data_IF_726808720459
#
_entry.id   IF_726808720459
#
_cell.length_a   1.000
_cell.length_b   1.000
_cell.length_c   1.000
_cell.angle_alpha   90.00
_cell.angle_beta   90.00
_cell.angle_gamma   90.00
#
_symmetry.space_group_name_H-M   'P 1'
#
loop_
_entity.id
_entity.type
_entity.pdbx_description
1 polymer ?
#
# COMPACT_ATOMS: atom_id res chain seq x y z
N UNK A 1 30.29 -4.34 59.15
CA UNK A 1 30.83 -5.02 57.65
C UNK A 1 29.45 -5.45 57.22
N UNK A 2 28.62 -6.21 58.09
CA UNK A 2 27.54 -7.23 57.20
C UNK A 2 26.50 -6.07 56.52
N UNK A 3 26.05 -5.25 57.57
CA UNK A 3 24.85 -4.23 56.98
C UNK A 3 25.30 -2.99 55.90
N UNK A 4 26.13 -3.14 55.42
CA UNK A 4 26.87 -2.62 53.64
C UNK A 4 26.77 -3.49 53.35
N UNK A 5 26.81 -4.75 52.96
CA UNK A 5 26.32 -6.15 52.31
C UNK A 5 24.99 -5.99 51.87
N UNK A 6 23.81 -6.18 52.94
CA UNK A 6 22.46 -6.07 52.54
C UNK A 6 21.97 -5.12 51.78
N UNK A 7 22.68 -4.04 52.09
CA UNK A 7 21.92 -2.97 51.75
C UNK A 7 22.38 -2.87 49.94
N UNK A 8 23.56 -3.35 49.84
CA UNK A 8 23.94 -3.63 48.19
C UNK A 8 23.58 -4.46 47.34
N UNK A 9 23.01 -5.87 48.13
CA UNK A 9 22.14 -6.83 47.44
C UNK A 9 21.15 -6.36 47.16
N UNK A 10 20.15 -5.70 48.05
CA UNK A 10 18.93 -5.26 47.87
C UNK A 10 18.88 -4.22 46.81
N UNK A 11 19.90 -3.50 46.96
CA UNK A 11 19.61 -2.01 45.59
C UNK A 11 20.25 -3.14 44.14
N UNK A 12 21.18 -4.41 44.40
CA UNK A 12 20.87 -4.62 42.80
C UNK A 12 20.20 -5.71 42.66
N UNK A 13 19.46 -6.28 43.37
CA UNK A 13 18.10 -7.22 43.31
C UNK A 13 17.05 -5.99 42.94
N UNK A 14 16.45 -4.87 43.35
CA UNK A 14 15.58 -4.02 42.78
C UNK A 14 16.24 -3.32 41.27
N UNK A 15 17.34 -2.92 40.90
CA UNK A 15 17.28 -3.09 39.68
C UNK A 15 17.67 -3.90 38.76
N UNK A 16 17.26 -5.08 39.18
CA UNK A 16 17.88 -6.56 38.32
C UNK A 16 15.46 -6.58 38.11
N UNK A 17 15.38 -6.59 38.86
CA UNK A 17 13.61 -6.46 39.01
C UNK A 17 12.66 -5.13 37.88
N UNK A 18 13.41 -3.87 38.14
CA UNK A 18 13.00 -2.78 37.26
C UNK A 18 13.34 -3.00 35.81
N UNK A 19 14.55 -3.07 35.84
CA UNK A 19 15.26 -3.72 34.41
C UNK A 19 14.04 -4.75 33.62
N UNK A 20 14.07 -5.83 34.79
CA UNK A 20 13.06 -7.24 33.90
C UNK A 20 11.87 -6.54 33.76
N UNK A 21 10.77 -5.62 34.40
CA UNK A 21 10.12 -4.75 34.38
C UNK A 21 10.08 -4.08 33.26
N UNK A 22 10.61 -3.22 32.88
CA UNK A 22 11.27 -2.69 31.81
C UNK A 22 11.26 -3.07 30.29
N UNK A 23 11.86 -4.30 30.53
CA UNK A 23 11.64 -5.38 29.31
C UNK A 23 11.04 -5.91 29.28
N UNK A 24 10.14 -6.16 29.93
CA UNK A 24 8.99 -6.96 29.82
C UNK A 24 7.46 -6.40 29.55
N UNK A 25 7.47 -5.13 29.52
CA UNK A 25 6.59 -3.89 29.03
C UNK A 25 7.17 -3.30 27.46
N UNK A 26 8.65 -3.33 27.64
CA UNK A 26 8.79 -3.40 25.97
C UNK A 26 8.24 -4.52 25.23
N UNK A 27 8.33 -5.65 25.53
CA UNK A 27 8.25 -6.75 24.94
C UNK A 27 6.32 -6.90 24.44
N UNK A 28 6.03 -6.91 25.69
CA UNK A 28 4.62 -6.36 25.37
C UNK A 28 4.43 -5.51 24.34
N UNK A 29 4.35 -4.02 24.13
CA UNK A 29 4.44 -3.42 23.38
C UNK A 29 5.19 -3.56 21.90
N UNK A 30 5.76 -4.21 22.09
CA UNK A 30 6.11 -5.14 20.49
C UNK A 30 5.76 -5.92 20.33
N UNK A 31 5.62 -6.69 20.77
CA UNK A 31 4.13 -8.05 20.53
C UNK A 31 2.73 -7.55 20.23
N UNK A 32 2.22 -6.18 20.71
CA UNK A 32 1.45 -5.76 20.18
C UNK A 32 1.45 -4.99 19.21
N UNK A 33 2.70 -3.90 18.68
CA UNK A 33 2.46 -3.53 17.22
C UNK A 33 2.81 -4.91 16.41
N UNK A 34 3.69 -5.96 16.46
CA UNK A 34 3.48 -6.75 15.66
C UNK A 34 2.36 -7.24 15.38
N UNK A 35 1.48 -7.83 16.17
CA UNK A 35 -0.07 -8.14 16.30
C UNK A 35 -0.51 -7.20 15.20
N UNK A 36 -1.31 -6.05 16.03
CA UNK A 36 -1.66 -5.27 14.80
C UNK A 36 -0.83 -5.34 13.42
N UNK A 37 0.22 -5.12 13.03
CA UNK A 37 0.36 -5.51 12.04
C UNK A 37 0.23 -6.76 11.02
N UNK A 38 0.62 -7.69 11.84
CA UNK A 38 0.34 -8.99 11.19
C UNK A 38 -1.40 -9.03 11.02
N UNK A 39 -2.22 -8.45 11.93
CA UNK A 39 -3.74 -8.09 11.72
C UNK A 39 -4.25 -7.43 10.64
N UNK A 40 -3.62 -6.12 10.24
CA UNK A 40 -3.62 -5.35 9.44
C UNK A 40 -3.11 -5.85 8.06
N UNK A 41 -2.10 -6.62 8.17
CA UNK A 41 -1.83 -7.41 6.83
C UNK A 41 -2.40 -8.75 6.10
N UNK A 42 -3.20 -9.43 6.88
CA UNK A 42 -4.55 -9.91 7.18
C UNK A 42 -5.69 -9.40 6.22
N UNK A 43 -5.89 -8.02 7.54
CA UNK A 43 -7.49 -7.69 7.00
C UNK A 43 -7.13 -6.78 5.14
N UNK A 44 -5.91 -6.24 5.02
CA UNK A 44 -5.22 -5.89 3.82
C UNK A 44 -5.36 -6.96 2.63
N UNK A 45 -4.69 -8.21 2.91
CA UNK A 45 -5.20 -9.46 1.87
C UNK A 45 -6.64 -9.75 1.85
N UNK A 46 -7.21 -9.85 2.79
CA UNK A 46 -8.95 -9.91 2.82
C UNK A 46 -9.68 -9.23 2.04
N UNK A 47 -9.44 -8.28 2.12
CA UNK A 47 -9.82 -6.94 1.51
C UNK A 47 -9.45 -6.70 0.25
N UNK A 48 -8.53 -7.07 -0.07
CA UNK A 48 -7.70 -6.44 -1.61
C UNK A 48 -8.24 -8.44 -2.20
N UNK A 49 -8.19 -9.07 -2.33
CA UNK A 49 -9.77 -10.26 -2.22
C UNK A 49 -11.25 -10.11 -2.39
N UNK A 50 -11.31 -9.67 -1.22
CA UNK A 50 -12.65 -9.35 -1.79
C UNK A 50 -13.20 -8.23 -2.80
N UNK A 51 -12.12 -7.36 -2.68
CA UNK A 51 -12.63 -6.20 -3.71
C UNK A 51 -12.21 -6.38 -5.20
N UNK A 52 -11.59 -7.68 -5.35
CA UNK A 52 -10.72 -8.00 -6.21
C UNK A 52 -11.91 -9.32 -6.92
N UNK A 53 -12.70 -10.11 -6.26
CA UNK A 53 -13.66 -10.36 -6.62
C UNK A 53 -14.87 -9.99 -7.09
N UNK A 54 -15.38 -8.87 -5.68
CA UNK A 54 -16.63 -8.19 -6.12
C UNK A 54 -16.17 -7.03 -7.52
N UNK A 55 -14.99 -6.60 -7.79
CA UNK A 55 -14.82 -6.28 -9.41
C UNK A 55 -14.98 -6.96 -10.32
N UNK A 56 -14.25 -8.02 -10.36
CA UNK A 56 -14.73 -9.23 -11.18
C UNK A 56 -16.02 -9.96 -11.39
N UNK A 57 -17.01 -9.63 -10.31
CA UNK A 57 -18.46 -10.08 -10.30
C UNK A 57 -19.19 -9.19 -11.28
N UNK A 58 -19.16 -8.08 -10.73
CA UNK A 58 -19.55 -6.45 -11.12
C UNK A 58 -19.36 -6.31 -12.76
N UNK A 59 -18.04 -7.07 -13.37
CA UNK A 59 -17.77 -6.73 -14.95
C UNK A 59 -18.22 -8.35 -15.23
N UNK A 60 -18.37 -8.72 -14.83
CA UNK A 60 -19.68 -10.18 -15.49
C UNK A 60 -20.43 -10.41 -15.54
N UNK A 61 -21.12 -9.84 -14.48
CA UNK A 61 -22.77 -9.58 -14.75
C UNK A 61 -23.54 -8.63 -15.66
N UNK A 62 -23.87 -9.40 -16.52
CA UNK A 62 -24.90 -8.62 -17.66
C UNK A 62 -25.90 -7.35 -17.34
N UNK A 63 -25.92 -6.65 -17.97
CA UNK A 63 -27.08 -5.78 -17.56
C UNK A 63 -28.23 -6.44 -17.14
N UNK A 64 -29.30 -6.05 -16.40
CA UNK A 64 -30.82 -6.11 -15.72
C UNK A 64 -31.01 -6.26 -17.76
N UNK A 65 -31.93 -7.68 -17.23
CA UNK A 65 -33.13 -7.44 -18.49
C UNK A 65 -34.25 -6.18 -18.39
N UNK A 66 -34.00 -5.38 -19.48
CA UNK A 66 -34.96 -3.92 -19.21
C UNK A 66 -33.84 -2.71 -18.77
N UNK A 67 -32.41 -3.30 -18.87
CA UNK A 67 -31.87 -1.99 -19.46
C UNK A 67 -31.88 -1.58 -20.85
N UNK A 68 -32.10 -0.29 -21.21
CA UNK A 68 -32.28 0.48 -22.46
C UNK A 68 -31.29 0.00 -23.36
N UNK A 69 -30.27 0.18 -22.65
CA UNK A 69 -28.74 -0.21 -22.98
C UNK A 69 -28.62 -1.52 -24.07
N UNK A 70 -28.85 -1.11 -25.66
CA UNK A 70 -28.59 -1.33 -26.43
C UNK A 70 -27.12 -1.63 -26.67
N UNK A 71 -26.48 -2.87 -27.57
CA UNK A 71 -24.82 -2.75 -28.10
C UNK A 71 -24.73 -1.91 -28.78
N UNK A 72 -25.41 -1.41 -29.39
CA UNK A 72 -25.45 -0.14 -30.28
C UNK A 72 -25.35 1.09 -29.90
N UNK A 73 -25.84 1.34 -28.61
CA UNK A 73 -26.00 2.49 -27.41
C UNK A 73 -24.63 2.38 -26.35
N UNK A 74 -23.68 0.95 -26.09
CA UNK A 74 -23.03 0.88 -25.54
C UNK A 74 -21.53 1.50 -26.71
N UNK A 75 -21.34 1.34 -28.29
CA UNK A 75 -20.62 1.52 -29.16
C UNK A 75 -20.71 2.72 -29.23
N UNK A 76 -21.79 3.53 -29.80
CA UNK A 76 -22.38 4.46 -29.60
C UNK A 76 -21.70 5.78 -28.56
N UNK A 77 -21.94 5.52 -26.98
CA UNK A 77 -21.25 6.17 -26.38
C UNK A 77 -19.54 5.96 -26.29
N UNK A 78 -18.80 4.77 -26.64
CA UNK A 78 -17.55 4.64 -26.25
C UNK A 78 -17.47 5.28 -27.62
N UNK A 79 -17.87 5.16 -28.55
CA UNK A 79 -16.96 6.21 -29.72
C UNK A 79 -17.27 7.85 -29.66
N UNK A 80 -17.77 8.17 -29.06
CA UNK A 80 -17.99 9.78 -28.48
C UNK A 80 -17.12 9.75 -27.25
N UNK A 81 -16.90 8.88 -26.62
CA UNK A 81 -15.98 9.36 -25.45
C UNK A 81 -14.72 9.52 -25.90
N UNK A 82 -14.38 8.48 -26.78
CA UNK A 82 -13.11 8.49 -27.65
C UNK A 82 -12.91 9.71 -28.39
N UNK A 83 -13.67 10.03 -29.14
CA UNK A 83 -13.71 10.69 -30.05
C UNK A 83 -13.26 11.68 -28.93
N UNK A 84 -13.93 12.63 -28.19
CA UNK A 84 -13.65 13.62 -26.98
C UNK A 84 -12.55 14.04 -26.49
N UNK A 85 -11.77 12.25 -26.17
CA UNK A 85 -10.84 12.39 -24.98
C UNK A 85 -9.44 12.59 -26.28
N UNK A 86 -9.76 11.95 -27.30
CA UNK A 86 -8.98 12.56 -28.50
C UNK A 86 -7.75 11.58 -28.41
N UNK A 87 -7.28 10.49 -27.82
CA UNK A 87 -6.71 9.24 -27.48
C UNK A 87 -6.53 8.94 -29.61
N UNK A 88 -5.60 8.45 -30.13
CA UNK A 88 -4.97 7.91 -31.17
C UNK A 88 -5.60 6.32 -31.48
N UNK A 89 -5.68 6.10 -30.72
CA UNK A 89 -6.15 4.21 -31.03
C UNK A 89 -6.88 3.69 -29.52
N UNK A 90 -7.30 2.44 -29.90
CA UNK A 90 -7.49 1.80 -29.20
C UNK A 90 -7.13 -0.04 -29.87
N UNK A 91 -6.54 -0.84 -28.64
CA UNK A 91 -5.86 -1.57 -29.24
C UNK A 91 -6.59 -2.82 -27.81
N UNK A 92 -6.66 -4.06 -28.51
CA UNK A 92 -7.30 -4.52 -27.87
C UNK A 92 -6.16 -6.30 -27.19
N UNK A 93 -5.77 -6.05 -26.57
CA UNK A 93 -4.58 -6.91 -25.70
C UNK A 93 -5.32 -8.37 -24.82
N UNK A 94 -4.34 -9.69 -24.29
CA UNK A 94 -4.96 -10.50 -23.96
C UNK A 94 -4.55 -10.12 -22.33
N UNK A 95 -3.96 -9.75 -22.19
CA UNK A 95 -3.53 -9.04 -20.12
C UNK A 95 -4.53 -8.22 -19.90
N UNK A 96 -4.21 -6.86 -19.89
CA UNK A 96 -4.52 -5.69 -19.14
C UNK A 96 -4.85 -4.53 -19.67
N UNK A 97 -5.54 -4.08 -18.89
CA UNK A 97 -5.82 -2.77 -19.46
C UNK A 97 -5.03 -1.40 -19.21
N UNK A 98 -4.61 -0.61 -19.96
CA UNK A 98 -4.15 0.61 -19.34
C UNK A 98 -3.85 1.42 -20.50
N UNK A 99 -3.73 3.17 -20.00
CA UNK A 99 -3.48 3.88 -20.99
C UNK A 99 -2.23 4.62 -20.59
N UNK A 100 -1.91 4.35 -22.07
CA UNK A 100 -0.27 4.74 -22.50
C UNK A 100 0.12 6.15 -23.04
N UNK A 101 0.11 7.25 -22.31
CA UNK A 101 0.61 8.40 -22.73
C UNK A 101 1.77 9.05 -23.69
N UNK A 102 2.86 7.79 -23.66
CA UNK A 102 3.60 7.83 -25.18
C UNK A 102 2.96 7.92 -26.07
N UNK A 103 2.39 7.28 -26.76
CA UNK A 103 2.19 6.51 -28.05
C UNK A 103 0.69 6.96 -28.16
N UNK A 104 0.10 7.64 -26.82
CA UNK A 104 -1.16 8.18 -26.96
C UNK A 104 -2.35 6.92 -27.03
N UNK A 105 -2.17 5.89 -26.38
CA UNK A 105 -3.27 4.71 -26.84
C UNK A 105 -3.90 4.35 -25.55
N UNK A 106 -4.98 4.09 -25.50
CA UNK A 106 -5.70 2.86 -24.93
C UNK A 106 -5.38 1.25 -24.88
N UNK A 107 -4.86 0.46 -24.64
CA UNK A 107 -4.80 -1.10 -24.50
C UNK A 107 -6.18 -1.90 -23.63
N UNK A 108 -6.56 -2.08 -24.00
CA UNK A 108 -7.84 -3.09 -23.47
C UNK A 108 -7.65 -4.00 -23.64
N UNK A 109 -7.36 -4.83 -21.63
CA UNK A 109 -7.39 -5.90 -21.58
C UNK A 109 -8.82 -7.17 -21.82
N UNK A 110 -9.22 -8.15 -21.35
CA UNK A 110 -9.81 -9.23 -21.77
C UNK A 110 -11.09 -8.61 -21.22
N UNK A 111 -12.15 -8.34 -21.95
CA UNK A 111 -13.68 -7.32 -21.01
C UNK A 111 -14.95 -9.03 -21.07
N UNK A 112 -15.52 -9.50 -20.08
CA UNK A 112 -16.66 -10.36 -20.33
C UNK A 112 -17.55 -10.20 -21.31
N UNK A 113 -17.94 -8.70 -20.85
CA UNK A 113 -19.17 -8.66 -21.70
C UNK A 113 -18.84 -7.00 -22.18
N UNK A 114 -19.75 -6.73 -22.99
CA UNK A 114 -20.31 -5.26 -23.42
C UNK A 114 -20.29 -3.91 -22.89
N UNK A 115 -20.84 -4.33 -21.38
CA UNK A 115 -21.01 -3.38 -20.40
C UNK A 115 -19.80 -3.56 -20.07
N UNK A 116 -18.74 -4.29 -19.13
CA UNK A 116 -17.28 -4.30 -18.49
C UNK A 116 -16.55 -3.69 -19.73
N UNK A 117 -16.88 -4.07 -20.73
CA UNK A 117 -16.00 -3.25 -22.16
C UNK A 117 -16.00 -2.11 -21.86
N UNK A 118 -17.25 -1.11 -21.70
CA UNK A 118 -17.79 0.05 -21.53
C UNK A 118 -16.87 0.90 -20.36
N UNK A 119 -16.81 -0.06 -18.90
CA UNK A 119 -17.06 0.43 -18.11
C UNK A 119 -15.56 0.54 -17.86
N UNK A 120 -14.51 -0.17 -18.36
CA UNK A 120 -12.96 -0.68 -18.52
C UNK A 120 -12.45 0.63 -19.30
N UNK A 121 -13.31 0.81 -20.79
CA UNK A 121 -13.20 1.76 -21.88
C UNK A 121 -12.45 2.86 -20.84
N UNK A 122 -14.35 3.02 -20.18
CA UNK A 122 -14.11 4.66 -19.47
C UNK A 122 -13.28 5.25 -18.43
N UNK A 123 -12.59 4.06 -17.79
CA UNK A 123 -11.40 3.97 -16.97
C UNK A 123 -10.15 4.59 -17.58
N UNK A 124 -10.16 3.94 -18.65
CA UNK A 124 -8.42 4.04 -19.25
C UNK A 124 -8.46 5.48 -20.13
N UNK A 125 -9.70 5.48 -20.54
CA UNK A 125 -10.19 7.61 -20.67
C UNK A 125 -10.14 8.34 -20.14
N UNK A 126 -10.36 7.96 -19.07
CA UNK A 126 -10.33 8.40 -17.79
C UNK A 126 -8.71 9.16 -17.13
N UNK A 127 -8.14 8.51 -17.56
CA UNK A 127 -6.29 8.60 -17.46
C UNK A 127 -6.22 9.44 -18.25
N UNK A 128 -6.07 9.35 -19.55
CA UNK A 128 -5.95 10.08 -21.11
C UNK A 128 -6.63 11.34 -21.00
N UNK A 129 -8.23 11.69 -20.25
CA UNK A 129 -8.74 12.64 -19.91
C UNK A 129 -8.08 13.64 -19.01
N UNK A 130 -7.54 12.84 -17.60
CA UNK A 130 -6.45 13.56 -16.51
C UNK A 130 -5.02 14.04 -16.80
N UNK A 131 -4.44 13.53 -18.46
CA UNK A 131 -3.52 13.68 -18.91
C UNK A 131 -3.46 14.84 -19.67
N UNK A 132 -4.75 14.68 -20.68
CA UNK A 132 -4.41 15.82 -21.77
C UNK A 132 -5.05 17.01 -21.71
N UNK A 133 -5.99 17.27 -20.42
CA UNK A 133 -7.00 17.98 -20.08
C UNK A 133 -6.33 19.22 -19.23
N UNK A 134 -6.57 20.45 -19.46
CA UNK A 134 -6.11 21.58 -18.79
C UNK A 134 -6.61 22.29 -17.59
N UNK A 135 -7.67 21.77 -17.11
CA UNK A 135 -8.01 22.29 -16.05
C UNK A 135 -7.17 21.79 -14.51
N UNK A 136 -7.27 22.34 -13.43
CA UNK A 136 -6.57 22.37 -12.25
C UNK A 136 -6.29 21.04 -11.73
N UNK A 137 -7.75 20.15 -12.10
CA UNK A 137 -7.87 18.75 -11.70
C UNK A 137 -7.08 18.23 -12.69
N UNK A 138 -7.01 18.35 -13.45
CA UNK A 138 -6.18 17.75 -14.94
C UNK A 138 -4.53 17.95 -14.13
N UNK A 139 -3.84 18.93 -14.05
CA UNK A 139 -2.64 19.41 -13.80
C UNK A 139 -1.84 18.46 -12.77
N UNK A 140 -2.78 17.72 -11.25
CA UNK A 140 -2.85 16.95 -10.30
C UNK A 140 -2.79 15.75 -10.87
N UNK A 141 -3.74 15.35 -11.86
CA UNK A 141 -4.29 13.96 -12.14
C UNK A 141 -3.07 13.35 -12.87
N UNK A 142 -2.13 14.37 -14.10
CA UNK A 142 -1.32 14.36 -14.43
C UNK A 142 0.14 14.27 -13.81
N UNK A 143 0.24 15.03 -12.44
CA UNK A 143 1.35 14.59 -12.31
C UNK A 143 1.12 13.40 -11.03
N UNK A 144 -0.27 12.80 -10.65
CA UNK A 144 -0.33 11.50 -9.93
C UNK A 144 -0.23 10.35 -11.39
N UNK A 145 -0.26 10.43 -12.13
CA UNK A 145 -0.36 9.63 -13.77
C UNK A 145 0.96 9.30 -14.00
N UNK A 146 2.00 10.67 -14.14
CA UNK A 146 3.29 10.48 -14.23
C UNK A 146 3.94 9.58 -12.82
N UNK A 147 3.83 10.50 -11.50
CA UNK A 147 4.22 9.47 -10.61
C UNK A 147 4.24 8.00 -10.38
N UNK A 148 2.83 7.81 -10.73
CA UNK A 148 2.92 6.22 -11.06
C UNK A 148 3.47 5.47 -11.83
N UNK A 149 3.80 6.28 -13.14
CA UNK A 149 4.30 5.44 -14.83
C UNK A 149 5.69 5.50 -13.66
N UNK A 150 6.41 6.79 -13.45
CA UNK A 150 7.50 6.62 -12.77
C UNK A 150 7.75 5.24 -11.89
N UNK A 151 7.23 5.12 -10.90
CA UNK A 151 6.94 4.09 -9.92
C UNK A 151 7.11 2.81 -10.43
N UNK A 152 6.12 2.38 -11.69
CA UNK A 152 6.44 1.24 -12.47
C UNK A 152 7.44 1.07 -13.16
N UNK A 153 8.17 2.14 -14.03
CA UNK A 153 9.42 1.73 -14.70
C UNK A 153 10.61 1.58 -13.85
N UNK A 154 10.73 1.89 -11.97
CA UNK A 154 11.72 1.59 -11.44
C UNK A 154 11.64 -0.05 -11.03
N UNK A 155 10.06 -0.58 -11.62
CA UNK A 155 9.80 -1.82 -10.84
C UNK A 155 9.30 -1.84 -9.43
N UNK A 156 8.17 -2.05 -9.73
CA UNK A 156 7.10 -2.42 -8.19
C UNK A 156 7.83 -2.87 -7.15
N UNK A 157 8.24 -4.22 -7.65
CA UNK A 157 9.13 -5.10 -6.49
C UNK A 157 10.58 -4.56 -5.97
N UNK A 158 11.03 -3.64 -6.61
CA UNK A 158 12.08 -3.17 -6.55
C UNK A 158 11.89 -1.98 -5.40
N UNK A 159 11.24 -1.01 -5.47
CA UNK A 159 10.47 -0.18 -4.73
C UNK A 159 10.40 -0.31 -3.46
N UNK A 160 9.71 -2.33 -3.10
CA UNK A 160 9.05 -2.86 -2.06
C UNK A 160 10.06 -3.38 -1.59
N UNK A 161 11.08 -4.15 -2.18
CA UNK A 161 12.38 -4.46 -1.45
C UNK A 161 13.15 -3.39 -0.60
N UNK A 162 13.75 -2.02 -1.37
CA UNK A 162 14.17 -1.15 -0.71
C UNK A 162 13.09 -0.62 0.37
N UNK A 163 11.90 -0.41 0.39
CA UNK A 163 11.06 -0.29 1.22
C UNK A 163 11.75 -0.74 2.42
N UNK A 164 11.45 -2.31 2.62
CA UNK A 164 11.56 -3.41 3.15
C UNK A 164 12.81 -3.71 3.83
N UNK A 165 13.95 -3.17 3.22
CA UNK A 165 15.16 -3.19 3.67
C UNK A 165 15.36 -2.02 4.28
N UNK A 166 15.08 -1.13 4.20
CA UNK A 166 15.20 0.08 4.63
C UNK A 166 14.38 0.30 5.88
N UNK A 167 13.14 -0.48 5.88
CA UNK A 167 12.65 -0.87 7.05
C UNK A 167 13.09 -1.79 8.59
N UNK A 168 14.00 -2.89 7.74
CA UNK A 168 14.82 -4.10 8.82
C UNK A 168 15.71 -3.22 9.13
N UNK A 169 17.18 -1.93 8.40
CA UNK A 169 17.82 -1.31 8.77
C UNK A 169 17.34 -0.41 10.06
N UNK A 170 16.45 0.49 9.55
CA UNK A 170 15.83 1.38 10.54
C UNK A 170 15.40 0.62 11.85
N UNK A 171 15.15 -0.91 12.17
CA UNK A 171 14.85 -1.22 13.22
C UNK A 171 16.21 -1.91 14.33
N UNK A 172 17.59 -2.11 13.01
CA UNK A 172 18.37 -2.27 13.40
C UNK A 172 19.30 -0.90 13.84
N UNK A 173 18.80 -0.07 13.07
CA UNK A 173 19.53 1.14 13.68
C UNK A 173 18.73 1.86 14.93
N UNK A 174 17.48 1.68 15.35
CA UNK A 174 16.51 1.95 16.40
C UNK A 174 17.08 1.50 17.46
N UNK A 175 17.35 -0.10 17.33
CA UNK A 175 18.14 -0.85 18.63
C UNK A 175 19.31 -0.29 18.57
N UNK A 176 19.93 -0.12 18.17
CA UNK A 176 21.62 0.48 18.49
C UNK A 176 21.56 1.71 18.90
N UNK A 177 20.97 2.51 18.25
CA UNK A 177 20.32 3.92 19.53
C UNK A 177 20.58 4.01 20.88
N UNK A 178 18.65 2.69 20.88
CA UNK A 178 18.81 2.67 22.53
C UNK A 178 19.70 1.91 23.46
N UNK A 179 20.50 1.11 22.70
CA UNK A 179 21.70 0.90 23.36
C UNK A 179 22.29 1.72 23.91
N UNK A 180 22.76 2.69 23.56
CA UNK A 180 23.21 3.46 23.27
C UNK A 180 22.58 4.86 24.22
N UNK A 181 21.32 4.77 25.03
CA UNK A 181 20.95 5.81 25.60
C UNK A 181 20.64 7.17 24.83
N UNK A 182 20.86 6.71 23.45
CA UNK A 182 20.32 7.81 22.61
C UNK A 182 18.61 7.54 22.06
N UNK A 183 18.47 9.04 21.45
CA UNK A 183 16.64 9.43 21.50
C UNK A 183 16.54 8.67 19.59
N UNK A 184 15.67 8.09 19.14
CA UNK A 184 16.15 7.67 17.83
C UNK A 184 15.41 9.28 16.75
N UNK A 185 15.98 9.65 15.87
CA UNK A 185 15.24 11.06 15.18
C UNK A 185 13.83 10.53 14.79
N UNK A 186 13.19 11.26 14.66
CA UNK A 186 12.14 11.81 13.69
C UNK A 186 11.51 10.68 12.38
N UNK A 187 12.57 11.37 11.61
CA UNK A 187 12.43 10.62 10.42
C UNK A 187 13.07 9.07 10.32
N UNK A 188 14.35 8.73 11.27
CA UNK A 188 14.35 7.05 10.85
C UNK A 188 13.29 6.51 11.23
N UNK A 189 12.14 6.88 13.08
CA UNK A 189 11.46 6.66 13.31
C UNK A 189 10.03 6.03 12.48
N UNK A 190 9.76 7.58 11.57
CA UNK A 190 8.61 7.42 10.49
C UNK A 190 8.92 6.88 9.42
N UNK A 191 10.42 6.61 8.71
CA UNK A 191 10.74 5.96 7.32
C UNK A 191 10.30 5.04 6.58
N UNK A 192 9.76 3.75 7.82
CA UNK A 192 8.91 2.95 7.50
C UNK A 192 7.80 2.71 6.52
N UNK A 193 7.05 3.74 7.05
CA UNK A 193 5.70 3.98 6.40
C UNK A 193 5.59 5.30 5.49
N UNK A 194 6.31 6.26 5.45
CA UNK A 194 6.63 7.18 4.87
C UNK A 194 6.60 6.70 3.23
N UNK A 195 7.50 6.05 2.92
CA UNK A 195 7.88 5.59 1.56
C UNK A 195 6.43 4.97 0.53
N UNK A 196 6.18 3.97 1.42
CA UNK A 196 4.85 3.21 1.43
C UNK A 196 3.68 3.80 1.01
N UNK A 197 3.52 4.42 1.38
CA UNK A 197 2.19 5.56 2.21
C UNK A 197 2.57 6.82 0.43
N UNK A 198 3.38 7.00 0.77
CA UNK A 198 3.82 7.86 -0.46
C UNK A 198 3.17 7.22 -2.19
N UNK A 199 3.94 6.27 -2.07
CA UNK A 199 3.60 5.53 -3.35
C UNK A 199 2.16 4.88 -3.57
N UNK A 200 1.42 4.54 -2.12
CA UNK A 200 0.34 3.77 -3.07
C UNK A 200 -0.68 5.04 -2.84
N UNK A 201 -0.38 6.02 -1.90
CA UNK A 201 -1.43 7.66 -2.23
C UNK A 201 -0.95 7.59 -4.17
N UNK A 202 0.00 7.93 -4.25
CA UNK A 202 0.36 8.73 -5.66
C UNK A 202 -0.54 7.08 -6.91
N UNK A 203 -0.92 6.33 -6.53
CA UNK A 203 -1.12 5.32 -7.27
C UNK A 203 -3.02 5.27 -7.01
N UNK A 204 -3.33 5.35 -6.19
CA UNK A 204 -4.73 5.53 -5.72
C UNK A 204 -5.34 7.07 -6.12
N UNK A 205 -4.31 7.83 -5.88
CA UNK A 205 -4.89 8.92 -6.54
C UNK A 205 -5.14 9.05 -7.78
N UNK A 206 -4.32 8.82 -8.56
CA UNK A 206 -4.15 8.38 -9.93
C UNK A 206 -5.80 7.77 -10.17
N UNK A 207 -5.66 6.34 -10.32
CA UNK A 207 -6.69 5.52 -10.04
C UNK A 207 -8.18 6.06 -9.70
N UNK A 208 -8.73 6.71 -8.41
CA UNK A 208 -9.72 7.49 -8.10
C UNK A 208 -9.65 8.86 -9.57
N UNK A 209 -8.74 9.60 -9.50
CA UNK A 209 -8.94 10.34 -11.03
C UNK A 209 -9.74 10.05 -11.97
N UNK A 210 -9.22 9.21 -12.67
CA UNK A 210 -8.95 8.28 -13.66
C UNK A 210 -10.96 7.34 -13.55
N UNK A 211 -10.88 6.72 -12.36
CA UNK A 211 -12.70 6.56 -12.81
C UNK A 211 -13.27 7.60 -12.42
N UNK A 212 -13.20 8.43 -11.76
CA UNK A 212 -13.94 9.66 -11.21
C UNK A 212 -14.22 10.77 -12.79
N UNK A 213 -13.04 10.59 -13.68
CA UNK A 213 -13.21 11.11 -15.30
C UNK A 213 -13.99 10.25 -15.82
N UNK A 214 -13.82 9.17 -15.92
CA UNK A 214 -14.41 8.24 -16.48
C UNK A 214 -16.00 8.03 -16.47
N UNK A 215 -16.15 8.24 -15.34
CA UNK A 215 -17.84 8.51 -14.92
C UNK A 215 -18.48 9.70 -15.44
N UNK A 216 -17.89 11.06 -15.46
CA UNK A 216 -18.45 12.09 -15.62
C UNK A 216 -18.06 11.38 -17.53
N UNK A 217 -17.04 11.46 -18.22
CA UNK A 217 -17.36 10.71 -19.78
C UNK A 217 -18.84 10.21 -19.65
N UNK A 218 -19.06 8.70 -19.13
CA UNK A 218 -19.91 8.28 -19.35
C UNK A 218 -21.40 8.94 -19.26
N UNK A 219 -21.62 9.59 -18.50
CA UNK A 219 -22.65 10.18 -18.15
C UNK A 219 -22.94 11.77 -19.08
N UNK A 220 -21.54 12.27 -19.71
CA UNK A 220 -21.91 13.16 -20.51
C UNK A 220 -22.21 12.81 -21.82
N UNK A 221 -21.67 11.56 -22.27
CA UNK A 221 -22.59 10.84 -23.68
C UNK A 221 -23.84 10.27 -23.33
N UNK A 222 -24.35 10.40 -22.02
CA UNK A 222 -26.05 9.75 -22.12
C UNK A 222 -25.83 8.01 -21.36
N UNK A 223 -24.45 7.53 -21.27
CA UNK A 223 -24.78 6.29 -20.16
C UNK A 223 -26.10 6.44 -18.90
N UNK A 224 -26.72 5.37 -19.25
CA UNK A 224 -28.04 5.03 -18.08
C UNK A 224 -27.60 5.35 -17.03
N UNK A 225 -28.18 5.65 -15.58
CA UNK A 225 -27.50 5.34 -14.10
C UNK A 225 -27.58 4.14 -13.47
N UNK A 226 -27.87 3.32 -14.01
CA UNK A 226 -27.39 1.57 -13.89
C UNK A 226 -26.28 1.20 -14.01
N UNK A 227 -25.46 1.43 -15.83
CA UNK A 227 -24.85 1.64 -15.98
C UNK A 227 -23.57 2.69 -15.16
N UNK A 228 -23.55 3.72 -15.36
CA UNK A 228 -23.21 4.32 -14.22
C UNK A 228 -21.97 4.19 -13.04
N UNK A 229 -23.33 3.90 -12.42
CA UNK A 229 -23.84 3.30 -10.82
C UNK A 229 -22.41 1.73 -11.29
N UNK A 230 -22.95 1.36 -11.80
CA UNK A 230 -22.09 -0.36 -12.23
C UNK A 230 -20.75 -0.16 -12.16
N UNK A 231 -20.30 0.61 -12.77
CA UNK A 231 -18.99 1.32 -13.58
C UNK A 231 -18.33 1.88 -12.28
N UNK A 232 -19.02 2.69 -11.33
CA UNK A 232 -18.52 3.06 -10.19
C UNK A 232 -18.86 2.22 -9.15
N UNK A 233 -18.97 1.33 -9.21
CA UNK A 233 -18.89 0.16 -8.10
C UNK A 233 -17.90 -0.52 -8.72
N UNK A 234 -17.73 -1.26 -9.78
CA UNK A 234 -16.68 -1.62 -10.34
C UNK A 234 -15.01 -0.99 -10.32
N UNK A 235 -15.13 -0.28 -10.45
CA UNK A 235 -13.56 0.54 -10.08
C UNK A 235 -13.81 1.39 -9.05
N UNK A 236 -14.81 1.75 -8.10
CA UNK A 236 -14.43 2.14 -6.86
C UNK A 236 -13.60 1.78 -5.38
N UNK A 237 -14.19 1.65 -4.56
CA UNK A 237 -13.22 1.78 -3.49
C UNK A 237 -13.85 0.24 -2.76
N UNK A 238 -14.96 -0.17 -2.85
CA UNK A 238 -14.98 -1.47 -2.88
C UNK A 238 -15.25 -2.69 -4.22
N UNK A 239 -14.51 -2.08 -5.03
CA UNK A 239 -13.97 -2.95 -6.33
C UNK A 239 -12.72 -2.81 -6.64
N UNK A 240 -12.06 -2.31 -7.75
CA UNK A 240 -10.78 -1.85 -8.08
C UNK A 240 -9.96 -1.11 -7.21
N UNK A 241 -9.97 -0.27 -7.29
CA UNK A 241 -9.74 1.09 -6.21
C UNK A 241 -9.46 0.09 -4.58
N UNK A 242 -10.32 -0.75 -4.30
CA UNK A 242 -10.19 -1.68 -3.01
C UNK A 242 -8.71 -1.98 -3.41
N UNK A 243 -8.95 -3.03 -3.76
CA UNK A 243 -7.38 -3.85 -4.63
C UNK A 243 -6.00 -2.63 -4.27
N UNK A 244 -6.36 -2.24 -4.92
CA UNK A 244 -4.82 -1.10 -4.43
C UNK A 244 -4.55 -0.34 -2.85
N UNK A 245 -5.67 -0.28 -2.07
CA UNK A 245 -6.30 0.12 -1.27
C UNK A 245 -5.91 -1.39 0.01
N UNK A 246 -6.18 -2.43 -0.38
CA UNK A 246 -5.93 -3.60 0.76
C UNK A 246 -4.25 -3.95 0.19
N UNK A 247 -3.72 -3.77 -1.14
CA UNK A 247 -2.37 -3.69 -1.08
C UNK A 247 -1.40 -2.90 -0.53
N UNK A 248 -1.74 -1.21 -0.41
CA UNK A 248 -1.38 -0.80 0.64
C UNK A 248 -1.38 -0.94 1.71
N UNK A 249 -2.51 -1.16 2.85
CA UNK A 249 -2.27 -1.49 3.97
C UNK A 249 -1.71 -2.50 4.09
N UNK A 250 -1.32 -3.78 3.12
CA UNK A 250 -0.35 -5.11 3.18
C UNK A 250 1.13 -4.65 3.53
N UNK A 251 1.58 -3.53 2.15
CA UNK A 251 2.61 -2.92 2.33
C UNK A 251 3.22 -2.68 3.48
N UNK A 252 2.31 -1.31 3.75
CA UNK A 252 2.82 -0.63 4.92
C UNK A 252 2.96 -1.47 6.32
N UNK A 253 1.77 -2.20 6.45
CA UNK A 253 1.97 -3.30 7.56
C UNK A 253 2.59 -4.35 7.89
N UNK A 254 3.55 -4.80 6.43
CA UNK A 254 4.86 -5.81 6.17
C UNK A 254 6.28 -5.02 6.13
N UNK A 255 6.33 -3.89 6.50
CA UNK A 255 7.25 -3.09 6.72
C UNK A 255 7.31 -2.72 8.26
N UNK A 256 6.54 -2.40 8.76
CA UNK A 256 6.25 -2.12 10.26
C UNK A 256 6.56 -3.65 11.03
N UNK A 257 6.09 -4.50 10.71
CA UNK A 257 6.50 -5.48 11.05
C UNK A 257 8.06 -5.88 11.07
N UNK A 258 8.90 -5.76 9.58
CA UNK A 258 10.29 -5.83 9.48
C UNK A 258 10.77 -5.24 10.12
N UNK A 259 10.21 -3.94 10.43
CA UNK A 259 11.18 -3.08 11.25
C UNK A 259 11.32 -3.56 12.60
N UNK A 260 10.10 -3.87 13.49
CA UNK A 260 9.90 -4.17 15.00
C UNK A 260 10.38 -5.40 14.78
N UNK A 261 10.66 -6.29 14.27
CA UNK A 261 11.28 -7.81 14.21
C UNK A 261 12.39 -7.26 14.49
N UNK A 262 13.29 -6.94 13.25
CA UNK A 262 14.70 -6.33 13.26
C UNK A 262 15.17 -5.66 14.37
N UNK A 263 14.22 -4.78 14.93
CA UNK A 263 14.67 -4.29 16.30
C UNK A 263 14.90 -5.18 17.55
N UNK A 264 14.00 -6.40 17.48
CA UNK A 264 13.91 -7.11 18.53
C UNK A 264 14.66 -8.24 18.87
N UNK A 265 15.03 -8.66 17.37
CA UNK A 265 16.35 -9.85 17.18
C UNK A 265 17.28 -8.93 17.16
N UNK A 266 17.96 -7.28 17.39
CA UNK A 266 19.14 -6.85 17.04
C UNK A 266 19.26 -6.21 18.86
N UNK A 267 18.21 -6.18 19.56
CA UNK A 267 18.14 -6.09 21.23
C UNK A 267 18.22 -7.95 21.73
N UNK A 268 18.00 -8.55 21.29
CA UNK A 268 18.27 -10.06 21.55
C UNK A 268 19.69 -10.70 21.46
N UNK A 269 19.77 -10.50 20.13
CA UNK A 269 21.67 -10.38 20.36
C UNK A 269 22.56 -9.74 21.07
N UNK A 270 21.83 -8.38 21.13
CA UNK A 270 22.90 -7.61 22.10
C UNK A 270 22.93 -8.14 23.31
N UNK A 271 21.67 -8.65 24.32
CA UNK A 271 21.16 -9.12 25.58
C UNK A 271 22.13 -10.66 25.51
N UNK A 272 21.97 -11.38 24.27
CA UNK A 272 23.25 -12.77 24.27
C UNK A 272 24.60 -12.35 24.48
N UNK A 273 24.89 -11.43 23.83
CA UNK A 273 26.19 -10.91 23.77
C UNK A 273 26.71 -10.47 25.22
N UNK A 274 26.10 -9.47 25.45
CA UNK A 274 26.48 -9.40 26.75
C UNK A 274 26.59 -10.46 27.89
N UNK A 275 25.50 -10.74 27.79
CA UNK A 275 25.55 -12.57 29.00
C UNK A 275 27.09 -13.44 28.75
N UNK A 276 27.43 -13.46 27.79
CA UNK A 276 28.88 -14.12 27.30
C UNK A 276 30.12 -12.99 27.72
N UNK A 277 30.12 -11.91 27.64
CA UNK A 277 31.38 -11.01 28.25
C UNK A 277 30.98 -11.03 29.80
N UNK A 278 29.63 -11.38 30.57
CA UNK A 278 29.90 -11.63 31.84
C UNK A 278 30.40 -12.24 32.60
N UNK A 279 30.18 -13.65 31.67
CA UNK A 279 30.84 -15.49 32.09
C UNK A 279 32.53 -15.37 32.42
N UNK A 280 33.32 -14.51 31.67
CA UNK A 280 34.07 -14.43 31.54
C UNK A 280 34.82 -13.59 32.16
N UNK A 281 34.43 -12.37 33.09
CA UNK A 281 34.86 -11.80 34.11
C UNK A 281 34.73 -12.77 35.34
N UNK A 282 34.20 -13.52 35.54
CA UNK A 282 33.66 -14.18 37.00
C UNK A 282 34.63 -15.54 37.02
N UNK A 283 35.16 -15.40 35.42
CA UNK A 283 36.09 -16.73 35.46
C UNK A 283 37.96 -16.61 35.61
N UNK A 284 38.14 -15.00 35.97
CA UNK A 284 39.13 -14.55 35.89
C UNK A 284 39.15 -14.17 37.37
N UNK A 285 38.23 -13.83 38.11
CA UNK A 285 38.23 -13.47 39.34
C UNK A 285 38.29 -14.52 40.50
N UNK A 286 38.31 -15.82 39.69
CA UNK A 286 38.41 -16.83 40.61
C UNK A 286 40.08 -17.40 40.72
N UNK A 287 40.87 -16.66 39.70
CA UNK A 287 42.21 -17.64 40.26
C UNK A 287 43.12 -16.21 40.87
#
# INVERSE_FOLDING_TARGET
MIILRSKLFNKISLEDEEKKKVSDKEMLKAAGVGALAAGSTLLGSKYWNASLNKAYKLKDEKLPSGSDATIDDLRRIGRAMYKEVGVKNIIDSDNSSYYSPESDIVVLGPAGNNSAYLGTLSHELGHASSVKGNSVSNKVGRILHKGRLGMLNIGDGLLDNAALLNSVRSGIHSARQERKGKKEGLLSKHSTWILPTLKHGIILGSEYDATRNGLKLLKKHGASDELIKRTAQANGITGALGTYAGRALKDISANVLARQGSKLLTKAYYKWWDSMDSDEEDDVSKK
#
